data_IF_146920230864
#
_entry.id   IF_146920230864
#
_cell.length_a   1.000
_cell.length_b   1.000
_cell.length_c   1.000
_cell.angle_alpha   90.00
_cell.angle_beta   90.00
_cell.angle_gamma   90.00
#
_symmetry.space_group_name_H-M   'P 1'
#
loop_
_entity.id
_entity.type
_entity.pdbx_description
1 polymer ?
#
# COMPACT_ATOMS: atom_id res chain seq x y z
N UNK A 1 -13.42 -4.87 -8.88
CA UNK A 1 -14.68 -5.74 -8.51
C UNK A 1 -15.31 -6.83 -8.84
N UNK A 2 -15.47 -6.94 -9.86
CA UNK A 2 -15.91 -8.32 -11.02
C UNK A 2 -15.40 -9.49 -10.34
N UNK A 3 -14.19 -9.27 -10.47
CA UNK A 3 -12.91 -10.76 -9.96
C UNK A 3 -12.34 -10.72 -8.58
N UNK A 4 -12.70 -9.54 -8.17
CA UNK A 4 -11.56 -9.55 -6.88
C UNK A 4 -10.02 -9.95 -6.86
N UNK A 5 -9.41 -9.81 -7.89
CA UNK A 5 -8.19 -10.04 -8.36
C UNK A 5 -7.47 -8.55 -8.07
N UNK A 6 -6.24 -8.78 -7.43
CA UNK A 6 -5.01 -7.51 -7.23
C UNK A 6 -4.33 -8.26 -8.52
N UNK A 7 -4.21 -7.05 -8.97
CA UNK A 7 -3.12 -7.29 -10.40
C UNK A 7 -0.97 -6.76 -9.71
N UNK A 8 -0.77 -7.72 -9.50
CA UNK A 8 1.20 -7.13 -9.47
C UNK A 8 1.49 -6.93 -10.88
N UNK A 9 2.10 -5.84 -11.13
CA UNK A 9 2.68 -5.13 -12.50
C UNK A 9 4.18 -5.11 -12.15
N UNK A 10 5.21 -5.98 -12.96
CA UNK A 10 6.52 -5.61 -12.96
C UNK A 10 6.69 -4.40 -14.20
N UNK A 11 7.02 -3.16 -13.61
CA UNK A 11 7.39 -2.28 -14.42
C UNK A 11 8.48 -2.29 -15.11
N UNK A 12 9.26 -2.01 -16.23
CA UNK A 12 10.29 -2.01 -16.93
C UNK A 12 10.76 -0.16 -16.66
N UNK A 13 11.45 -0.58 -15.55
CA UNK A 13 12.22 0.64 -15.09
C UNK A 13 13.68 0.72 -15.55
N UNK A 14 14.22 -0.08 -16.60
CA UNK A 14 15.46 0.02 -18.01
C UNK A 14 14.70 0.81 -18.92
N UNK A 15 16.42 1.23 -19.77
CA UNK A 15 15.76 1.82 -20.88
C UNK A 15 15.13 0.91 -22.13
N UNK A 16 14.83 -0.23 -21.97
CA UNK A 16 14.68 -1.06 -23.05
C UNK A 16 12.98 -1.14 -22.65
N UNK A 17 12.08 0.08 -22.59
CA UNK A 17 11.13 0.82 -23.00
C UNK A 17 10.05 -0.42 -22.68
N UNK A 18 9.57 -0.48 -22.14
CA UNK A 18 8.09 -1.38 -22.08
C UNK A 18 7.11 -0.74 -20.90
N UNK A 19 6.22 -0.10 -20.91
CA UNK A 19 5.11 0.87 -20.72
C UNK A 19 5.54 0.11 -19.15
N UNK A 20 5.00 0.88 -17.82
CA UNK A 20 4.58 0.61 -16.83
C UNK A 20 3.15 1.26 -17.29
N UNK A 21 1.86 0.64 -16.81
CA UNK A 21 0.68 1.35 -16.92
C UNK A 21 0.36 2.50 -16.28
N UNK A 22 0.82 3.19 -16.98
CA UNK A 22 0.77 4.96 -16.27
C UNK A 22 -0.75 5.28 -15.37
N UNK A 23 -1.72 4.51 -15.87
CA UNK A 23 -3.28 4.54 -15.12
C UNK A 23 -3.45 3.68 -14.26
N UNK A 24 -2.55 2.69 -13.89
CA UNK A 24 -3.06 1.89 -12.81
C UNK A 24 -2.94 1.71 -10.92
N UNK A 25 -4.43 2.07 -11.21
CA UNK A 25 -4.94 2.90 -9.46
C UNK A 25 -4.76 1.29 -8.45
N UNK A 26 -6.06 0.77 -8.77
CA UNK A 26 -6.16 -1.17 -8.15
C UNK A 26 -5.07 -1.90 -8.36
N UNK A 27 -4.20 -2.11 -8.90
CA UNK A 27 -2.86 -2.83 -8.86
C UNK A 27 -1.21 -2.17 -7.70
N UNK A 28 -1.01 -3.32 -7.87
CA UNK A 28 0.51 -2.91 -7.91
C UNK A 28 1.58 -3.08 -7.91
N UNK A 29 2.56 -1.92 -8.52
CA UNK A 29 3.53 -1.78 -8.79
C UNK A 29 4.75 -1.93 -8.33
N UNK A 30 5.73 -2.88 -9.12
CA UNK A 30 6.88 -3.24 -8.42
C UNK A 30 7.95 -2.72 -8.55
N UNK A 31 8.79 -1.98 -8.17
CA UNK A 31 9.99 -1.52 -8.22
C UNK A 31 11.05 -2.92 -7.69
N UNK A 32 12.47 -2.99 -8.14
CA UNK A 32 13.66 -4.05 -7.63
C UNK A 32 14.55 -3.33 -6.65
N UNK A 33 14.93 -4.21 -5.91
CA UNK A 33 16.22 -4.23 -4.70
C UNK A 33 17.43 -4.22 -5.56
N UNK A 34 18.47 -4.61 -5.07
CA UNK A 34 19.48 -4.88 -5.35
C UNK A 34 19.94 -5.41 -3.46
N UNK A 35 21.47 -6.35 -3.60
CA UNK A 35 22.64 -6.60 -2.24
C UNK A 35 23.31 -5.47 -2.31
N UNK A 36 23.26 -4.88 -1.12
CA UNK A 36 23.99 -3.85 0.04
C UNK A 36 24.59 -4.52 0.95
N UNK A 37 25.95 -5.17 0.90
CA UNK A 37 26.48 -5.20 2.54
C UNK A 37 25.78 -7.30 2.61
N UNK A 38 25.16 -7.73 1.64
CA UNK A 38 25.00 -8.80 1.85
C UNK A 38 23.23 -8.73 1.95
N UNK A 39 21.88 -7.83 2.26
CA UNK A 39 20.81 -7.73 2.26
C UNK A 39 20.10 -6.80 1.33
N UNK A 40 19.43 -7.51 0.62
CA UNK A 40 18.45 -6.55 -0.50
C UNK A 40 17.66 -5.52 0.25
N UNK A 41 18.64 -4.13 0.45
CA UNK A 41 18.80 -2.79 1.09
C UNK A 41 18.18 -1.73 0.14
N UNK A 42 18.67 -1.69 -1.25
CA UNK A 42 18.64 -0.67 -2.12
C UNK A 42 18.44 -0.80 -3.36
N UNK A 43 17.42 0.33 -3.42
CA UNK A 43 16.55 0.46 -4.74
C UNK A 43 17.69 0.36 -6.14
N UNK A 44 17.41 -0.68 -6.79
CA UNK A 44 18.70 -0.90 -8.49
C UNK A 44 18.70 0.53 -9.20
N UNK A 45 19.67 0.71 -9.61
CA UNK A 45 19.59 2.01 -10.52
C UNK A 45 18.98 1.91 -11.43
N UNK A 46 18.58 0.48 -12.27
CA UNK A 46 17.90 1.11 -13.48
C UNK A 46 16.14 0.18 -12.97
N UNK A 47 16.21 1.16 -12.15
CA UNK A 47 14.96 1.70 -11.59
C UNK A 47 14.31 2.51 -12.45
N UNK A 48 13.45 3.33 -13.02
CA UNK A 48 13.12 4.61 -14.02
C UNK A 48 12.31 5.68 -12.71
N UNK A 49 12.21 4.90 -12.01
CA UNK A 49 11.06 5.59 -10.68
C UNK A 49 9.70 6.39 -11.12
N UNK A 50 9.03 7.00 -10.17
CA UNK A 50 8.16 7.59 -10.70
C UNK A 50 8.12 8.72 -11.39
N UNK A 51 9.31 9.14 -11.10
CA UNK A 51 9.59 10.48 -12.25
C UNK A 51 10.80 9.77 -12.91
N UNK A 52 10.86 9.42 -14.38
CA UNK A 52 11.56 9.25 -15.39
C UNK A 52 12.07 10.30 -15.79
N UNK A 53 13.54 10.85 -15.66
CA UNK A 53 13.86 11.78 -17.00
C UNK A 53 14.20 11.16 -18.24
N UNK A 54 13.88 9.88 -18.34
CA UNK A 54 14.53 8.84 -19.28
C UNK A 54 13.30 9.37 -20.56
N UNK A 55 13.63 10.09 -21.95
CA UNK A 55 13.29 9.75 -23.03
C UNK A 55 13.90 8.61 -23.93
N UNK A 56 12.28 7.52 -23.91
CA UNK A 56 12.90 6.34 -24.70
C UNK A 56 13.14 6.66 -26.35
N UNK A 57 14.09 6.46 -27.39
CA UNK A 57 13.64 6.66 -28.74
C UNK A 57 12.88 6.35 -29.34
N UNK A 58 12.37 5.62 -29.01
CA UNK A 58 10.69 5.22 -29.56
C UNK A 58 9.85 5.74 -29.17
N UNK A 59 9.67 6.67 -27.82
CA UNK A 59 8.90 7.65 -27.75
C UNK A 59 8.95 9.07 -27.35
N UNK A 60 8.20 10.06 -27.92
CA UNK A 60 8.58 11.50 -27.88
C UNK A 60 8.72 11.99 -26.54
N UNK A 61 7.75 11.29 -25.73
CA UNK A 61 7.60 11.83 -23.85
C UNK A 61 8.26 10.31 -23.03
N UNK A 62 8.34 11.21 -21.69
CA UNK A 62 8.26 10.02 -21.07
C UNK A 62 7.76 9.34 -20.56
N UNK A 63 7.82 8.26 -20.41
CA UNK A 63 6.53 7.84 -19.33
C UNK A 63 6.30 8.00 -17.81
N UNK A 64 5.36 8.82 -17.87
CA UNK A 64 4.64 9.31 -16.69
C UNK A 64 3.65 8.71 -16.23
N UNK A 65 3.52 8.53 -14.66
CA UNK A 65 1.75 7.97 -14.52
C UNK A 65 1.04 9.75 -15.21
N UNK A 66 0.12 9.25 -14.83
CA UNK A 66 -1.22 10.76 -15.28
C UNK A 66 -1.21 10.89 -13.95
N UNK A 67 -1.36 12.37 -13.93
CA UNK A 67 -0.96 13.55 -13.20
C UNK A 67 0.63 13.30 -12.44
N UNK A 68 0.19 13.85 -10.66
CA UNK A 68 1.01 13.96 -10.03
C UNK A 68 1.56 12.61 -9.33
N UNK A 69 0.39 11.47 -9.43
CA UNK A 69 0.77 10.34 -8.69
C UNK A 69 2.27 9.52 -9.10
N UNK A 70 2.53 8.68 -8.06
CA UNK A 70 3.75 8.15 -7.87
C UNK A 70 3.41 6.39 -8.19
N UNK A 71 4.01 6.18 -9.27
CA UNK A 71 3.74 4.54 -10.12
C UNK A 71 3.91 3.76 -9.16
N UNK A 72 5.37 3.69 -8.25
CA UNK A 72 5.67 2.85 -7.40
C UNK A 72 5.02 2.22 -6.02
N UNK A 73 4.95 1.35 -5.48
CA UNK A 73 3.95 1.18 -4.35
C UNK A 73 4.70 0.11 -3.36
N UNK A 74 5.71 -0.19 -4.08
CA UNK A 74 6.84 -1.50 -3.27
C UNK A 74 7.55 -1.99 -4.16
N UNK A 75 8.73 -2.17 -3.09
CA UNK A 75 10.19 -2.52 -3.88
C UNK A 75 10.55 -4.28 -3.23
N UNK A 76 10.93 -4.87 -4.31
CA UNK A 76 11.21 -6.49 -3.95
C UNK A 76 12.98 -6.45 -4.20
N UNK A 77 13.27 -7.73 -3.93
CA UNK A 77 14.18 -8.44 -4.38
C UNK A 77 14.19 -8.55 -6.27
N UNK A 78 14.90 -7.84 -7.22
CA UNK A 78 15.06 -8.52 -7.83
C UNK A 78 16.25 -8.08 -9.06
N UNK A 79 17.24 -7.59 -8.10
CA UNK A 79 18.47 -7.86 -8.71
C UNK A 79 19.55 -9.19 -8.39
N UNK A 80 20.30 -9.18 -9.76
CA UNK A 80 20.87 -10.78 -9.41
C UNK A 80 20.41 -11.97 -8.94
N UNK A 81 19.19 -12.26 -9.41
CA UNK A 81 18.50 -13.00 -8.43
C UNK A 81 18.98 -14.45 -9.42
N UNK A 82 18.82 -15.51 -8.79
CA UNK A 82 19.62 -17.20 -9.43
C UNK A 82 18.08 -17.81 -10.00
N UNK A 83 17.67 -17.71 -10.71
CA UNK A 83 16.66 -18.55 -11.67
C UNK A 83 17.52 -20.14 -12.00
N UNK A 84 15.97 -21.05 -11.92
CA UNK A 84 16.43 -22.18 -12.42
C UNK A 84 15.53 -22.81 -13.85
N UNK A 85 16.64 -22.48 -14.96
CA UNK A 85 16.18 -22.81 -16.32
C UNK A 85 15.51 -24.12 -16.53
N UNK A 86 14.25 -24.11 -17.44
CA UNK A 86 13.72 -25.49 -17.84
C UNK A 86 14.80 -26.11 -18.02
N UNK A 87 16.21 -26.67 -18.44
CA UNK A 87 17.20 -27.36 -18.60
C UNK A 87 17.65 -27.84 -17.28
N UNK A 88 17.34 -27.67 -15.68
CA UNK A 88 17.63 -27.66 -14.59
C UNK A 88 19.01 -26.67 -14.18
N UNK A 89 19.67 -25.45 -15.00
CA UNK A 89 20.29 -25.14 -15.04
C UNK A 89 20.67 -23.70 -13.92
N UNK A 90 21.41 -23.19 -13.33
CA UNK A 90 21.00 -21.78 -12.90
C UNK A 90 21.70 -20.87 -13.42
N UNK A 91 20.36 -19.94 -13.84
CA UNK A 91 20.79 -18.30 -14.46
C UNK A 91 20.71 -17.35 -13.18
N UNK A 92 21.76 -16.45 -13.41
CA UNK A 92 21.13 -15.21 -12.54
C UNK A 92 20.73 -14.29 -12.95
N UNK A 93 19.60 -13.45 -13.06
CA UNK A 93 18.90 -11.95 -13.88
C UNK A 93 19.06 -11.37 -12.99
N UNK A 94 18.48 -10.23 -13.62
CA UNK A 94 18.23 -8.81 -13.46
C UNK A 94 16.79 -7.82 -13.24
N UNK A 95 15.79 -7.76 -13.08
CA UNK A 95 14.56 -6.62 -13.31
C UNK A 95 13.49 -6.80 -12.42
N UNK A 96 12.24 -6.30 -12.35
CA UNK A 96 11.01 -5.99 -11.65
C UNK A 96 10.46 -7.28 -11.87
N UNK A 97 10.64 -7.81 -13.56
CA UNK A 97 10.13 -9.04 -13.51
C UNK A 97 10.29 -10.28 -12.57
N UNK A 98 11.47 -10.11 -11.97
CA UNK A 98 11.83 -11.12 -11.21
C UNK A 98 11.80 -10.40 -9.59
N UNK A 99 11.31 -9.41 -9.30
CA UNK A 99 10.69 -8.75 -7.62
C UNK A 99 9.28 -8.94 -8.10
N UNK A 100 8.45 -8.62 -8.89
CA UNK A 100 6.80 -9.02 -9.17
C UNK A 100 6.70 -10.46 -8.30
N UNK A 101 7.21 -11.40 -9.19
CA UNK A 101 6.61 -12.96 -8.71
C UNK A 101 7.23 -12.65 -6.91
N UNK A 102 8.11 -12.04 -6.42
CA UNK A 102 8.21 -12.15 -4.53
C UNK A 102 6.99 -11.80 -3.93
N UNK A 103 6.41 -11.00 -4.90
CA UNK A 103 5.16 -10.04 -4.12
C UNK A 103 4.00 -11.19 -4.28
N UNK A 104 3.73 -11.53 -5.41
CA UNK A 104 2.56 -12.65 -5.44
C UNK A 104 3.18 -13.76 -5.07
N UNK A 105 4.02 -14.60 -4.58
CA UNK A 105 4.44 -15.31 -3.77
C UNK A 105 3.77 -15.24 -2.04
N UNK A 106 3.79 -13.87 -2.00
CA UNK A 106 3.70 -13.03 -0.51
C UNK A 106 1.97 -13.19 -0.03
N UNK A 107 1.42 -12.64 -1.64
CA UNK A 107 -0.18 -12.81 -1.69
C UNK A 107 -0.50 -14.26 -1.30
N UNK A 108 -0.24 -14.85 -2.23
CA UNK A 108 -0.57 -16.36 -2.07
C UNK A 108 -0.32 -16.96 -0.15
N UNK A 109 0.69 -16.15 0.09
CA UNK A 109 0.80 -16.88 1.24
C UNK A 109 0.20 -16.59 2.89
N UNK A 110 -0.13 -15.07 2.13
CA UNK A 110 -1.46 -14.14 3.42
C UNK A 110 -2.69 -14.93 2.65
N UNK A 111 -2.90 -15.35 1.66
CA UNK A 111 -4.56 -15.93 0.98
C UNK A 111 -5.01 -17.27 1.77
N UNK A 112 -3.28 -18.06 1.80
CA UNK A 112 -3.09 -19.22 2.63
C UNK A 112 -3.80 -19.05 3.81
N UNK A 113 -3.15 -18.36 4.77
CA UNK A 113 -3.58 -17.70 5.68
C UNK A 113 -4.76 -17.67 6.11
N UNK A 114 -5.57 -16.60 5.42
CA UNK A 114 -6.66 -16.59 5.35
C UNK A 114 -7.70 -17.59 5.55
N UNK A 115 -7.65 -18.60 4.46
CA UNK A 115 -8.23 -19.82 3.83
C UNK A 115 -8.28 -20.17 5.22
N UNK A 116 -7.14 -20.34 6.31
CA UNK A 116 -6.79 -21.09 7.02
C UNK A 116 -7.67 -20.70 8.20
N UNK A 117 -7.56 -19.40 9.09
CA UNK A 117 -8.25 -18.84 10.08
C UNK A 117 -9.63 -18.72 9.89
N UNK A 118 -10.31 -18.68 8.21
CA UNK A 118 -11.77 -18.31 8.73
C UNK A 118 -12.00 -20.21 8.44
N UNK A 119 -11.47 -21.74 8.16
CA UNK A 119 -11.88 -22.82 8.20
C UNK A 119 -12.05 -22.55 9.78
N UNK A 120 -11.08 -22.40 10.25
CA UNK A 120 -11.31 -22.99 11.97
C UNK A 120 -12.06 -22.06 12.52
N UNK A 121 -12.71 -21.20 12.04
CA UNK A 121 -13.48 -20.62 13.10
C UNK A 121 -13.16 -18.85 13.54
N UNK A 122 -12.00 -18.67 13.34
CA UNK A 122 -11.35 -17.64 14.40
C UNK A 122 -11.98 -16.66 14.09
N UNK A 123 -12.11 -15.51 15.40
CA UNK A 123 -12.75 -14.23 15.91
C UNK A 123 -11.97 -13.05 14.93
N UNK A 124 -13.09 -12.73 14.13
CA UNK A 124 -12.29 -11.50 13.51
C UNK A 124 -11.86 -11.88 12.35
N UNK A 125 -12.26 -12.88 12.02
CA UNK A 125 -12.15 -13.59 10.34
C UNK A 125 -12.92 -13.81 9.67
N UNK A 126 -13.37 -12.82 8.50
CA UNK A 126 -14.61 -12.85 7.59
C UNK A 126 -14.13 -12.94 5.71
N UNK A 127 -14.92 -12.87 5.23
CA UNK A 127 -14.40 -13.14 3.56
C UNK A 127 -13.49 -11.76 3.03
N UNK A 128 -13.80 -10.44 3.77
CA UNK A 128 -13.55 -9.66 3.33
C UNK A 128 -11.63 -9.60 3.78
N UNK A 129 -11.73 -10.35 3.99
CA UNK A 129 -9.57 -11.08 4.06
C UNK A 129 -9.29 -11.61 2.88
N UNK A 130 -10.32 -11.81 1.91
CA UNK A 130 -9.90 -11.93 0.48
C UNK A 130 -9.72 -10.78 -0.33
N UNK A 131 -10.57 -9.79 0.09
CA UNK A 131 -10.20 -8.69 -0.67
C UNK A 131 -9.14 -8.21 -1.22
N UNK A 132 -8.59 -8.23 -2.41
CA UNK A 132 -7.51 -7.10 -3.31
C UNK A 132 -7.27 -6.22 -2.43
N UNK A 133 -8.49 -5.03 -2.05
CA UNK A 133 -7.42 -4.04 -1.12
C UNK A 133 -7.31 -4.24 0.19
N UNK A 134 -7.47 -5.49 0.77
CA UNK A 134 -7.17 -6.02 2.05
C UNK A 134 -5.53 -6.51 1.76
N UNK A 135 -5.70 -7.23 0.60
CA UNK A 135 -4.48 -7.84 0.30
C UNK A 135 -3.19 -6.93 -0.36
N UNK A 136 -3.59 -5.05 -0.56
CA UNK A 136 -2.81 -4.35 -1.08
C UNK A 136 -2.30 -3.66 0.19
N UNK A 137 -3.55 -3.03 1.11
CA UNK A 137 -2.73 -2.41 2.23
C UNK A 137 -2.05 -3.35 3.16
N UNK A 138 -2.33 -5.05 3.21
CA UNK A 138 -1.95 -5.43 4.16
C UNK A 138 0.23 -5.55 3.47
N UNK A 139 0.23 -5.62 2.45
CA UNK A 139 1.71 -5.58 1.67
C UNK A 139 2.28 -4.10 2.16
N UNK A 140 1.69 -3.41 1.82
CA UNK A 140 2.05 -2.24 2.11
C UNK A 140 2.02 -1.48 3.30
N UNK A 141 1.66 -1.52 3.90
CA UNK A 141 1.98 -0.89 5.67
C UNK A 141 2.83 -1.89 6.09
N UNK A 142 2.90 -3.31 5.44
CA UNK A 142 4.19 -4.50 6.75
C UNK A 142 5.50 -4.05 5.53
N UNK A 143 5.35 -2.72 4.91
CA UNK A 143 6.84 -2.62 4.12
C UNK A 143 7.92 -2.49 4.78
N UNK A 144 9.22 -3.16 5.17
CA UNK A 144 10.49 -2.57 5.25
C UNK A 144 10.53 -1.14 4.68
N UNK A 145 10.90 0.12 5.89
CA UNK A 145 11.35 1.19 5.42
C UNK A 145 12.99 1.32 6.17
N UNK A 146 12.99 1.38 7.55
CA UNK A 146 13.74 1.37 8.49
C UNK A 146 14.30 0.55 9.61
N UNK A 147 15.35 -0.23 9.49
CA UNK A 147 15.64 -1.03 10.44
C UNK A 147 15.16 -0.69 11.93
N UNK A 148 14.60 -1.82 12.51
CA UNK A 148 14.87 -1.47 14.22
C UNK A 148 15.97 -1.78 14.76
N UNK A 149 16.02 -0.67 15.85
CA UNK A 149 17.20 -0.87 16.52
C UNK A 149 17.33 -2.56 17.80
N UNK A 150 15.74 -2.61 17.73
CA UNK A 150 15.98 -3.86 18.78
C UNK A 150 15.06 -3.25 19.66
N UNK A 151 14.52 -2.10 19.92
CA UNK A 151 13.77 -1.46 21.06
C UNK A 151 12.33 -1.56 20.71
N UNK A 152 12.12 -1.91 19.31
CA UNK A 152 10.58 -2.63 18.43
C UNK A 152 9.78 -0.87 18.19
N UNK A 153 10.94 0.19 18.66
CA UNK A 153 10.55 1.36 17.75
C UNK A 153 10.02 1.77 16.61
N UNK A 154 10.63 1.12 15.72
CA UNK A 154 10.61 0.92 14.44
C UNK A 154 9.91 0.10 13.36
N UNK A 155 8.67 -0.44 14.77
CA UNK A 155 7.90 -1.71 14.48
C UNK A 155 7.98 -3.04 14.77
N UNK A 156 9.46 -3.00 14.45
CA UNK A 156 10.20 -4.27 14.42
C UNK A 156 10.58 -4.58 12.88
N UNK A 157 10.22 -3.74 12.05
CA UNK A 157 11.25 -3.62 10.46
C UNK A 157 12.56 -4.36 10.74
N UNK A 158 12.75 -5.51 9.80
CA UNK A 158 14.57 -5.79 9.49
C UNK A 158 15.64 -5.53 8.83
N UNK A 159 15.05 -4.15 8.19
CA UNK A 159 16.34 -3.69 7.13
C UNK A 159 15.79 -2.08 6.50
N UNK A 160 16.79 -1.02 6.24
CA UNK A 160 16.57 0.30 6.07
C UNK A 160 16.75 0.56 4.58
N UNK A 161 15.20 0.80 3.93
CA UNK A 161 16.04 0.41 2.37
C UNK A 161 16.29 1.95 1.90
N UNK A 162 16.69 2.17 1.40
CA UNK A 162 17.96 3.15 0.59
C UNK A 162 17.03 2.80 -1.32
N UNK A 163 17.04 4.55 -1.16
CA UNK A 163 16.97 4.85 -3.56
C UNK A 163 18.50 4.72 -3.32
N UNK A 164 18.38 5.31 -4.90
CA UNK A 164 19.38 5.55 -5.88
C UNK A 164 20.82 6.48 -5.13
N UNK A 165 20.05 7.37 -4.78
CA UNK A 165 20.70 8.50 -3.86
C UNK A 165 21.27 8.17 -2.53
N UNK A 166 21.16 6.70 -1.56
CA UNK A 166 21.33 6.38 -0.73
C UNK A 166 20.27 7.10 0.28
N UNK A 167 19.71 7.87 0.10
CA UNK A 167 18.50 8.57 0.83
C UNK A 167 17.60 7.36 1.66
N UNK A 168 17.03 7.59 2.66
CA UNK A 168 15.57 6.75 3.33
C UNK A 168 14.72 7.05 3.02
N UNK A 169 13.58 6.55 3.48
CA UNK A 169 12.08 6.88 3.60
C UNK A 169 11.90 8.46 3.93
N UNK A 170 12.76 8.58 5.60
CA UNK A 170 12.56 9.53 6.24
C UNK A 170 12.75 10.51 5.62
N UNK A 171 14.38 10.86 5.07
CA UNK A 171 14.85 11.83 3.85
C UNK A 171 14.02 12.00 3.17
N UNK A 172 13.04 11.41 2.47
CA UNK A 172 12.34 12.17 1.18
C UNK A 172 11.13 13.07 1.37
N UNK A 173 10.33 13.18 0.47
CA UNK A 173 9.25 14.10 0.49
C UNK A 173 8.13 13.85 0.77
N UNK A 174 7.86 12.35 0.38
CA UNK A 174 6.49 11.34 0.90
C UNK A 174 6.08 11.61 2.53
N UNK A 175 7.65 11.43 2.97
CA UNK A 175 7.77 11.67 4.71
C UNK A 175 7.53 13.11 5.23
N UNK A 176 7.80 13.99 4.62
CA UNK A 176 7.89 15.89 4.71
C UNK A 176 6.38 15.88 4.28
N UNK A 177 5.85 15.70 3.21
CA UNK A 177 4.25 16.59 2.06
C UNK A 177 3.67 15.34 2.58
N UNK A 178 2.34 15.99 3.27
CA UNK A 178 0.95 14.92 3.30
C UNK A 178 0.38 14.63 1.97
N UNK A 179 0.63 15.68 0.93
CA UNK A 179 0.40 15.25 -0.19
C UNK A 179 0.56 14.35 -1.27
N UNK A 180 1.98 13.63 -0.83
CA UNK A 180 2.67 12.46 -1.30
C UNK A 180 2.91 11.58 -0.55
N UNK A 181 1.91 10.32 -0.88
CA UNK A 181 1.62 9.14 0.08
C UNK A 181 2.68 8.08 -0.05
N UNK A 182 3.27 7.98 -1.49
CA UNK A 182 4.46 7.60 -2.01
C UNK A 182 5.58 7.92 -2.20
N UNK A 183 6.94 7.79 -1.85
CA UNK A 183 8.16 7.89 -2.30
C UNK A 183 8.30 7.83 -3.73
N UNK A 184 9.01 8.21 -4.69
CA UNK A 184 8.91 7.74 -6.36
C UNK A 184 9.39 6.16 -6.32
N UNK A 185 10.56 6.40 -5.80
CA UNK A 185 11.52 5.09 -6.24
C UNK A 185 11.45 4.04 -5.23
N UNK A 186 11.00 3.99 -3.65
CA UNK A 186 10.81 2.99 -2.47
C UNK A 186 8.94 2.48 -3.14
N UNK A 187 8.27 3.06 -3.27
CA UNK A 187 6.78 2.85 -2.97
C UNK A 187 6.35 3.23 -1.58
N UNK A 188 6.04 2.07 -0.93
CA UNK A 188 6.03 2.10 0.69
C UNK A 188 7.22 1.74 1.11
N UNK A 189 8.67 1.42 0.84
CA UNK A 189 9.53 0.39 1.23
C UNK A 189 9.77 -1.22 0.37
N UNK A 190 10.55 -1.65 0.88
CA UNK A 190 10.75 -3.10 0.70
C UNK A 190 9.37 -4.23 1.57
N UNK A 191 9.49 -5.00 0.51
CA UNK A 191 8.56 -6.29 0.88
C UNK A 191 9.32 -7.14 2.41
N UNK A 192 8.42 -7.65 2.84
CA UNK A 192 8.98 -8.18 4.25
C UNK A 192 7.83 -8.87 4.36
N UNK A 193 7.86 -10.47 3.97
CA UNK A 193 6.48 -11.59 4.21
C UNK A 193 6.40 -12.17 5.30
N UNK A 194 7.42 -11.73 6.16
CA UNK A 194 6.83 -12.00 7.48
C UNK A 194 6.34 -11.02 8.41
N UNK A 195 6.38 -9.57 8.12
CA UNK A 195 5.23 -8.49 8.24
C UNK A 195 4.10 -8.76 7.87
N UNK A 196 4.49 -9.34 6.63
CA UNK A 196 2.68 -9.06 5.90
C UNK A 196 2.01 -10.33 6.67
N UNK A 197 2.41 -10.92 6.68
CA UNK A 197 1.79 -12.30 8.08
C UNK A 197 1.77 -11.61 9.14
N UNK A 198 2.54 -11.18 9.83
CA UNK A 198 2.27 -10.34 11.46
C UNK A 198 1.38 -9.31 11.32
N UNK A 199 1.22 -8.63 10.16
CA UNK A 199 -0.05 -7.68 10.27
C UNK A 199 -1.35 -7.84 9.80
N UNK A 200 -1.37 -9.08 9.07
CA UNK A 200 -2.62 -10.20 8.96
C UNK A 200 -3.55 -10.65 10.00
N UNK A 201 -2.64 -11.21 10.66
CA UNK A 201 -2.43 -12.17 11.90
C UNK A 201 -3.99 -11.77 12.68
N UNK A 202 -4.32 -10.77 13.43
CA UNK A 202 -5.25 -10.01 14.09
C UNK A 202 -6.18 -10.38 13.41
N UNK A 203 -6.57 -10.27 11.94
CA UNK A 203 -8.17 -10.48 11.82
C UNK A 203 -8.72 -8.61 11.31
N UNK A 204 -9.86 -8.41 10.80
CA UNK A 204 -10.59 -7.89 10.64
C UNK A 204 -11.20 -6.76 12.19
N UNK A 205 -10.97 -5.23 12.13
CA UNK A 205 -11.62 -5.21 13.18
C UNK A 205 -12.60 -3.80 12.79
N UNK A 206 -13.42 -3.42 13.43
CA UNK A 206 -14.00 -2.24 12.78
C UNK A 206 -14.32 -0.93 13.37
N UNK A 207 -14.91 -0.21 13.39
CA UNK A 207 -14.10 1.32 14.25
C UNK A 207 -15.40 1.33 15.37
N UNK A 208 -15.96 0.42 15.16
CA UNK A 208 -17.53 0.86 16.75
C UNK A 208 -16.78 0.32 17.81
N UNK A 209 -15.43 -0.07 18.40
CA UNK A 209 -14.85 -0.68 19.34
C UNK A 209 -13.35 0.30 18.89
N UNK A 210 -12.84 0.15 20.61
CA UNK A 210 -11.22 0.39 20.36
C UNK A 210 -10.62 -0.85 19.38
N UNK A 211 -9.77 -0.22 18.40
CA UNK A 211 -8.79 -1.09 18.10
C UNK A 211 -7.25 -1.28 18.73
N UNK A 212 -6.64 -2.23 18.41
CA UNK A 212 -5.64 -2.87 18.81
C UNK A 212 -3.84 -1.86 17.86
N UNK A 213 -3.08 -2.19 18.15
CA UNK A 213 -1.71 -1.45 18.10
C UNK A 213 -1.69 -1.72 16.61
N UNK A 214 -2.16 -2.86 16.43
CA UNK A 214 -1.87 -3.65 14.77
C UNK A 214 -3.34 -4.43 14.15
N UNK A 215 -3.42 -4.00 12.91
CA UNK A 215 -5.24 -4.47 12.48
C UNK A 215 -5.25 -3.92 11.28
N UNK A 216 -6.40 -4.81 10.60
CA UNK A 216 -6.84 -4.04 9.23
C UNK A 216 -8.79 -4.11 9.36
N UNK A 217 -8.91 -3.58 8.61
CA UNK A 217 -10.50 -3.31 7.96
C UNK A 217 -10.74 -3.43 6.71
N UNK A 218 -12.20 -3.37 6.15
CA UNK A 218 -12.48 -3.76 4.92
C UNK A 218 -14.07 -2.85 5.29
N UNK A 219 -14.36 -1.61 4.99
CA UNK A 219 -15.32 -0.63 4.71
C UNK A 219 -15.80 0.35 3.61
N UNK A 220 -16.71 0.96 4.08
CA UNK A 220 -17.38 1.97 3.23
C UNK A 220 -17.92 3.12 3.80
N UNK A 221 -17.30 4.41 2.84
CA UNK A 221 -17.93 5.58 3.42
C UNK A 221 -18.79 6.48 1.98
N UNK A 222 -20.19 7.55 2.75
CA UNK A 222 -20.63 7.67 1.80
C UNK A 222 -20.85 9.70 2.07
N UNK A 223 -20.49 9.88 0.70
CA UNK A 223 -20.39 11.75 1.00
C UNK A 223 -21.24 12.39 2.00
N UNK A 224 -22.42 11.90 1.26
CA UNK A 224 -23.65 12.42 2.51
C UNK A 224 -23.83 12.21 3.92
N UNK A 225 -22.96 11.09 4.09
CA UNK A 225 -23.24 10.48 5.37
C UNK A 225 -24.57 9.75 5.72
N UNK A 226 -24.63 8.82 6.45
CA UNK A 226 -25.81 7.81 6.39
C UNK A 226 -25.38 6.66 7.80
N UNK A 227 -26.31 6.12 8.23
CA UNK A 227 -26.62 5.19 9.04
C UNK A 227 -25.55 4.19 8.37
N UNK A 228 -26.09 3.64 6.99
CA UNK A 228 -25.18 2.39 6.61
C UNK A 228 -23.70 2.81 6.06
N UNK A 229 -23.63 4.17 6.06
CA UNK A 229 -22.39 4.68 5.42
C UNK A 229 -21.97 5.76 6.13
N UNK A 230 -21.05 6.26 7.17
CA UNK A 230 -20.68 7.79 7.20
C UNK A 230 -20.36 8.50 6.25
N UNK A 231 -19.54 9.55 6.63
CA UNK A 231 -19.08 10.58 5.79
C UNK A 231 -17.18 10.49 6.21
N UNK A 232 -17.19 10.32 7.35
CA UNK A 232 -15.87 9.81 7.85
C UNK A 232 -15.80 8.34 8.87
N UNK A 233 -14.85 7.69 9.13
CA UNK A 233 -14.31 6.74 10.25
C UNK A 233 -13.25 6.76 11.17
N UNK A 234 -13.85 6.35 12.52
CA UNK A 234 -12.71 7.04 13.43
C UNK A 234 -12.23 5.48 13.59
N UNK A 235 -10.90 5.00 13.63
CA UNK A 235 -9.86 3.73 14.53
C UNK A 235 -9.33 4.63 15.59
N UNK A 236 -10.08 4.39 16.64
CA UNK A 236 -9.81 4.79 18.13
C UNK A 236 -8.70 3.93 18.83
N UNK A 237 -7.31 4.00 18.80
CA UNK A 237 -6.48 3.01 19.24
C UNK A 237 -7.03 2.91 20.79
N UNK A 238 -6.94 1.15 21.31
CA UNK A 238 -7.28 0.94 22.66
C UNK A 238 -6.75 1.52 23.53
N UNK A 239 -5.16 1.29 23.10
CA UNK A 239 -4.06 1.53 24.49
C UNK A 239 -3.47 2.78 23.72
N UNK A 240 -2.65 3.89 24.92
CA UNK A 240 -1.95 4.65 24.57
C UNK A 240 -0.61 4.51 23.27
N UNK A 241 -0.40 5.24 22.32
CA UNK A 241 0.96 5.29 21.37
C UNK A 241 2.00 5.68 22.25
N UNK A 242 3.28 4.89 21.79
CA UNK A 242 4.30 5.44 22.59
C UNK A 242 5.11 5.97 22.21
N UNK A 243 5.69 7.43 23.07
CA UNK A 243 6.62 7.99 21.97
C UNK A 243 7.37 7.69 21.42
N UNK A 244 8.18 8.42 20.08
CA UNK A 244 9.18 8.04 19.74
C UNK A 244 9.06 6.77 18.79
N UNK A 245 7.98 6.22 19.19
CA UNK A 245 7.89 4.91 18.55
C UNK A 245 7.14 5.35 16.75
N UNK A 246 7.26 4.66 16.12
CA UNK A 246 6.53 4.80 14.30
C UNK A 246 5.32 4.54 14.51
N UNK A 247 3.98 5.04 13.62
CA UNK A 247 3.21 4.62 13.20
C UNK A 247 2.95 4.16 11.75
N UNK A 248 2.51 2.99 11.00
CA UNK A 248 2.15 2.88 9.67
C UNK A 248 0.96 2.90 9.59
N UNK A 249 0.35 3.19 8.35
CA UNK A 249 -1.18 3.20 7.55
C UNK A 249 -1.26 3.02 6.75
N UNK A 250 -1.92 2.15 5.81
CA UNK A 250 -2.08 2.71 4.65
C UNK A 250 -3.59 2.07 4.27
N UNK A 251 -4.12 3.13 3.45
CA UNK A 251 -5.53 3.17 2.99
C UNK A 251 -5.50 2.56 1.83
N UNK A 252 -6.31 1.53 0.55
CA UNK A 252 -6.73 2.11 -0.60
C UNK A 252 -7.85 1.88 -0.74
N UNK A 253 -8.26 2.78 -1.60
CA UNK A 253 -9.78 2.01 -2.15
C UNK A 253 -9.67 1.54 -4.10
N UNK A 254 -10.66 1.31 -4.78
CA UNK A 254 -10.14 1.20 -6.02
C UNK A 254 -11.48 2.51 -6.83
N UNK A 255 -10.13 2.99 -8.10
CA UNK A 255 -10.89 3.47 -8.94
C UNK A 255 -12.07 2.46 -9.84
N UNK A 256 -13.60 3.68 -10.37
CA UNK A 256 -14.41 2.41 -10.77
C UNK A 256 -14.31 2.91 -12.44
N UNK A 257 -13.73 1.62 -13.06
CA UNK A 257 -13.89 1.95 -14.54
C UNK A 257 -14.70 0.56 -15.24
N UNK A 258 -15.65 1.24 -16.00
CA UNK A 258 -16.96 0.23 -16.56
C UNK A 258 -16.01 -0.10 -18.40
N UNK A 259 -16.87 -1.47 -18.45
CA UNK A 259 -16.46 -2.27 -19.57
C UNK A 259 -17.63 -1.65 -20.63
N UNK A 260 -17.71 -1.29 -21.68
CA UNK A 260 -18.21 -0.90 -22.70
C UNK A 260 -18.67 -2.48 -23.76
N UNK A 261 -19.02 -2.79 -22.90
CA UNK A 261 -19.43 -4.29 -22.92
C UNK A 261 -20.41 -4.12 -24.54
N UNK A 262 -20.51 -4.44 -25.42
CA UNK A 262 -21.00 -4.05 -26.85
C UNK A 262 -22.01 -5.07 -26.90
N UNK A 263 -21.35 -6.70 -26.46
CA UNK A 263 -22.14 -7.71 -26.52
C UNK A 263 -23.04 -8.44 -25.35
N UNK A 264 -23.19 -7.92 -24.03
CA UNK A 264 -23.56 -7.94 -23.23
C UNK A 264 -22.84 -8.97 -22.51
N UNK A 265 -21.94 -9.89 -22.14
CA UNK A 265 -21.02 -11.11 -22.00
C UNK A 265 -20.03 -10.86 -20.50
N UNK A 266 -20.38 -9.48 -20.33
CA UNK A 266 -19.43 -9.59 -18.89
C UNK A 266 -17.74 -9.94 -19.11
N UNK A 267 -17.08 -9.74 -20.71
CA UNK A 267 -16.04 -10.19 -21.48
C UNK A 267 -15.65 -9.33 -21.73
N UNK A 268 -13.86 -8.71 -22.19
CA UNK A 268 -13.64 -8.03 -22.78
C UNK A 268 -13.35 -9.01 -23.94
N UNK A 269 -14.31 -7.86 -25.28
CA UNK A 269 -13.80 -8.53 -25.99
C UNK A 269 -12.91 -7.68 -27.41
N UNK A 270 -12.46 -8.17 -28.42
CA UNK A 270 -11.73 -7.22 -29.28
C UNK A 270 -12.29 -6.28 -29.99
N UNK A 271 -12.47 -4.86 -30.22
CA UNK A 271 -13.06 -3.79 -30.39
C UNK A 271 -13.83 -2.74 -29.22
N UNK A 272 -14.30 -3.74 -28.17
CA UNK A 272 -14.31 -2.86 -26.80
C UNK A 272 -13.52 -2.14 -26.22
N UNK A 273 -14.20 -1.31 -25.84
CA UNK A 273 -13.39 -0.68 -24.61
C UNK A 273 -13.76 0.13 -23.35
N UNK A 274 -13.00 0.53 -22.41
CA UNK A 274 -13.03 1.06 -21.30
C UNK A 274 -13.63 2.58 -21.16
N UNK A 275 -14.54 2.94 -20.41
CA UNK A 275 -15.33 4.08 -19.36
C UNK A 275 -14.44 5.04 -18.68
N UNK A 276 -13.32 5.97 -18.02
CA UNK A 276 -13.03 6.01 -17.10
C UNK A 276 -14.19 7.04 -15.61
N UNK A 277 -15.40 6.22 -15.30
CA UNK A 277 -15.77 7.19 -14.39
C UNK A 277 -15.28 8.47 -13.24
N UNK A 278 -13.76 8.62 -13.05
CA UNK A 278 -13.52 9.05 -12.09
C UNK A 278 -13.16 8.46 -11.20
N UNK A 279 -11.95 9.43 -10.03
CA UNK A 279 -11.91 8.59 -8.81
C UNK A 279 -12.39 9.43 -7.71
N UNK A 280 -12.98 9.15 -6.71
CA UNK A 280 -13.34 9.42 -5.94
C UNK A 280 -12.14 9.89 -4.42
N UNK A 281 -11.83 10.95 -3.68
CA UNK A 281 -11.37 11.03 -3.08
C UNK A 281 -11.54 11.03 -1.13
N UNK A 282 -10.47 9.88 -0.89
CA UNK A 282 -10.27 9.58 0.37
C UNK A 282 -9.59 10.23 1.18
N UNK A 283 -9.34 10.93 2.45
CA UNK A 283 -8.10 11.14 3.11
C UNK A 283 -8.21 10.40 4.74
N UNK A 284 -6.55 10.07 5.07
CA UNK A 284 -6.42 9.34 6.45
C UNK A 284 -5.32 10.90 7.19
N UNK A 285 -6.12 10.54 8.50
CA UNK A 285 -5.63 11.40 9.15
C UNK A 285 -5.01 10.75 10.83
N UNK A 286 -3.76 11.08 11.45
CA UNK A 286 -3.70 10.79 12.70
C UNK A 286 -3.60 11.56 13.61
N UNK A 287 -4.52 11.57 14.52
CA UNK A 287 -5.06 12.73 15.49
C UNK A 287 -5.45 12.34 17.00
N UNK A 288 -5.33 13.01 18.03
CA UNK A 288 -5.73 12.79 19.25
C UNK A 288 -6.76 11.93 19.18
N UNK A 289 -7.17 11.24 20.01
CA UNK A 289 -8.31 10.31 20.06
C UNK A 289 -9.73 11.10 20.88
N UNK A 290 -9.59 12.21 21.62
CA UNK A 290 -10.86 13.47 21.58
C UNK A 290 -11.02 14.23 19.99
N UNK A 291 -9.77 14.12 19.91
CA UNK A 291 -10.51 15.58 18.77
C UNK A 291 -11.31 15.54 18.03
N UNK A 292 -11.82 16.33 17.00
CA UNK A 292 -13.10 16.12 16.14
C UNK A 292 -12.82 17.17 15.00
N UNK A 293 -11.91 17.94 15.50
CA UNK A 293 -11.38 18.67 14.27
C UNK A 293 -10.45 18.06 13.88
N UNK A 294 -9.93 18.24 12.28
CA UNK A 294 -8.97 18.15 11.07
C UNK A 294 -7.58 18.74 11.70
N UNK A 295 -7.93 19.77 12.12
CA UNK A 295 -6.88 21.13 12.10
C UNK A 295 -6.02 20.57 13.41
N UNK A 296 -6.54 20.06 14.29
CA UNK A 296 -6.18 19.14 15.46
C UNK A 296 -5.27 17.66 14.67
N UNK A 297 -5.14 17.68 13.47
CA UNK A 297 -4.09 16.00 13.43
C UNK A 297 -2.78 16.51 13.17
N UNK A 298 -2.25 15.50 14.14
CA UNK A 298 -0.73 15.45 14.14
C UNK A 298 0.10 14.89 12.81
N UNK A 299 -0.53 14.55 11.85
CA UNK A 299 -0.49 14.32 10.65
C UNK A 299 -1.31 14.01 10.28
N UNK A 300 -0.99 13.30 8.89
CA UNK A 300 -2.02 13.25 7.42
C UNK A 300 -1.53 13.04 6.08
N UNK A 301 -2.37 11.93 5.54
CA UNK A 301 -2.16 11.65 4.09
C UNK A 301 -3.35 12.38 3.33
N UNK A 302 -3.03 13.50 2.11
CA UNK A 302 -4.48 13.80 1.63
C UNK A 302 -4.03 13.71 -0.01
N UNK A 303 -4.00 12.67 -0.94
CA UNK A 303 -3.16 13.27 -1.77
C UNK A 303 -4.41 12.97 -2.70
N UNK A 304 -4.75 14.16 -3.51
CA UNK A 304 -5.57 14.48 -4.81
C UNK A 304 -6.09 13.71 -6.14
N UNK A 305 -4.84 13.05 -5.86
CA UNK A 305 -4.54 12.25 -7.71
C UNK A 305 -4.26 10.45 -7.26
N UNK A 306 -4.26 9.98 -6.12
CA UNK A 306 -3.63 8.78 -5.87
C UNK A 306 -5.44 7.96 -5.41
N UNK A 307 -5.79 6.74 -5.31
CA UNK A 307 -6.48 6.18 -4.68
C UNK A 307 -5.86 4.75 -3.41
N UNK A 308 -4.89 5.84 -2.86
CA UNK A 308 -4.23 5.46 -1.71
C UNK A 308 -3.48 6.33 -0.68
N UNK A 309 -3.33 6.30 0.25
CA UNK A 309 -3.04 7.16 1.47
C UNK A 309 -1.85 6.42 2.21
N UNK A 310 -0.91 6.83 2.53
CA UNK A 310 0.32 6.25 3.37
C UNK A 310 0.72 6.95 4.31
N UNK A 311 0.01 6.74 5.76
CA UNK A 311 1.23 7.32 6.85
C UNK A 311 2.27 6.53 7.39
N UNK A 312 3.27 6.95 7.37
CA UNK A 312 4.88 6.63 8.35
C UNK A 312 5.55 7.38 9.10
N UNK A 313 4.94 7.66 10.08
CA UNK A 313 5.06 9.42 11.54
C UNK A 313 5.58 8.49 12.70
N UNK A 314 6.24 9.70 13.00
CA UNK A 314 7.30 9.05 14.48
C UNK A 314 6.31 9.89 15.55
N UNK A 315 5.18 9.46 16.36
CA UNK A 315 4.56 9.36 17.46
C UNK A 315 5.76 10.68 18.24
N UNK A 316 5.32 12.04 18.43
CA UNK A 316 5.85 12.80 19.21
C UNK A 316 5.83 12.75 20.92
N UNK A 317 4.82 12.28 21.49
CA UNK A 317 4.41 12.59 22.91
C UNK A 317 3.37 11.20 23.05
N UNK A 318 3.71 10.39 24.09
CA UNK A 318 2.95 8.84 24.57
C UNK A 318 1.20 10.06 24.74
N UNK A 319 0.51 8.81 24.15
CA UNK A 319 -1.15 9.53 24.56
C UNK A 319 -1.60 8.87 23.69
N UNK A 320 -3.23 8.86 23.44
CA UNK A 320 -4.60 8.16 23.13
C UNK A 320 -4.56 8.78 21.92
N UNK A 321 -4.31 7.86 20.51
CA UNK A 321 -4.77 8.26 18.89
C UNK A 321 -6.31 8.01 18.12
N UNK A 322 -6.20 8.32 17.25
CA UNK A 322 -7.21 7.68 16.22
C UNK A 322 -6.49 7.50 14.88
N UNK A 323 -6.56 6.66 14.25
CA UNK A 323 -7.13 6.86 12.38
C UNK A 323 -8.44 7.42 11.85
N UNK A 324 -8.43 8.38 11.42
CA UNK A 324 -9.72 9.14 11.03
C UNK A 324 -9.35 8.86 9.34
N UNK A 325 -10.26 8.32 8.64
CA UNK A 325 -10.52 8.21 7.07
C UNK A 325 -11.69 9.27 7.07
N UNK A 326 -11.80 9.87 5.80
CA UNK A 326 -12.68 11.07 5.39
C UNK A 326 -12.96 10.38 3.67
N UNK A 327 -14.36 10.66 3.70
CA UNK A 327 -14.25 10.61 2.28
C UNK A 327 -14.62 11.93 1.50
N UNK A 328 -13.72 12.60 1.18
CA UNK A 328 -13.17 14.21 0.69
C UNK A 328 -14.48 14.49 -0.44
N UNK A 329 -14.14 13.73 -1.26
CA UNK A 329 -14.82 14.06 -3.06
C UNK A 329 -15.16 12.92 -3.50
N UNK A 330 -17.06 13.07 -3.95
CA UNK A 330 -17.17 12.15 -4.50
C UNK A 330 -17.22 12.60 -6.17
N UNK A 331 -16.88 11.93 -7.29
CA UNK A 331 -16.71 12.37 -8.45
C UNK A 331 -17.77 11.49 -9.13
N UNK A 332 -18.24 10.19 -9.15
CA UNK A 332 -19.03 9.16 -9.49
C UNK A 332 -20.00 9.06 -8.74
N UNK A 333 -21.29 8.86 -9.41
CA UNK A 333 -22.54 8.39 -8.65
C UNK A 333 -23.15 7.31 -8.02
N UNK A 334 -22.06 6.12 -7.65
CA UNK A 334 -21.66 5.29 -6.64
C UNK A 334 -22.06 6.18 -5.56
N UNK A 335 -22.91 5.88 -4.84
CA UNK A 335 -22.66 6.89 -3.23
C UNK A 335 -22.46 5.60 -2.29
N UNK A 336 -21.81 4.96 -2.28
CA UNK A 336 -20.49 4.35 -1.16
C UNK A 336 -19.21 4.04 -2.28
N UNK A 337 -18.33 4.15 -1.24
CA UNK A 337 -16.73 4.05 -1.55
C UNK A 337 -15.73 3.13 -0.46
N UNK A 338 -16.28 1.99 -1.50
CA UNK A 338 -15.24 0.95 -0.33
C UNK A 338 -14.00 0.96 -0.25
N UNK A 339 -13.44 1.12 0.78
CA UNK A 339 -11.89 0.68 0.65
C UNK A 339 -11.48 -0.18 1.89
N UNK A 340 -9.97 -0.52 1.98
CA UNK A 340 -9.38 -1.17 2.90
C UNK A 340 -8.51 -0.35 3.92
N UNK A 341 -8.51 -0.28 5.46
CA UNK A 341 -7.78 0.22 5.99
C UNK A 341 -6.35 -0.91 6.38
N UNK A 342 -5.16 -0.95 6.61
CA UNK A 342 -3.90 -1.84 7.76
C UNK A 342 -3.63 -0.58 8.45
N UNK A 343 -3.28 -0.89 9.47
CA UNK A 343 -2.05 0.08 10.68
C UNK A 343 -1.41 -0.81 11.70
N UNK A 344 -0.51 -0.47 12.14
CA UNK A 344 0.91 -1.05 12.81
C UNK A 344 1.36 0.38 13.49
N UNK A 345 1.17 0.37 15.02
CA UNK A 345 1.61 1.11 15.54
C UNK A 345 2.12 0.62 16.98
N UNK A 346 2.93 1.46 18.25
CA UNK A 346 3.44 0.25 19.16
C UNK A 346 2.61 0.91 20.66
N UNK A 347 1.85 0.22 20.53
CA UNK A 347 0.92 0.51 22.05
C UNK A 347 2.28 0.56 23.21
N UNK A 348 2.04 1.74 24.12
CA UNK A 348 2.49 1.97 25.93
C UNK A 348 1.47 0.80 26.59
N UNK A 349 1.92 0.11 26.41
CA UNK A 349 1.00 -0.90 27.50
C UNK A 349 2.33 -1.08 28.51
N UNK A 350 1.89 -1.30 30.06
CA UNK A 350 2.69 -1.33 30.69
C UNK A 350 3.36 -2.96 30.68
N UNK A 351 4.83 -3.47 30.46
CA UNK A 351 5.09 -4.66 30.15
C UNK A 351 4.39 -5.24 30.96
N UNK A 352 3.91 -6.53 30.47
CA UNK A 352 3.67 -8.19 30.79
C UNK A 352 4.51 -8.90 31.36
#
# INVERSE_FOLDING_TARGET
RVHDVLYVIAGNQGGGGIPIPTDNYNGINVAYSRLEDGTYSKVDFANLSSEPDFRSRRSPAPETNEGARRSINITAPGSQIDLIDPDGRIRTASGTSFAAPHVVGTLALIQQLADRQIRAGLPNWNLDARRAMVSKVILLNSADKLADTGDGLRLGMARTLRDESNRTWIDSDAYANPMIPLNKDMGTGHLNAYRAYQQFLPGAFTPDQAVPAIGWNYDGLSLAGSSEAPQYQDYKFEAPLKAGSYLSATLAWERVVDLNDANGNGIYDIGETFSNRGLNNLDMYLMPADANDLSESIWSSVSAEDSLEHIFYQIPQTGRYKLRVVFSQQVHNQPIQPYALAWWAVADAPNQ
#
